data_IF_461171144394
#
_entry.id   IF_461171144394
#
_cell.length_a   1.000
_cell.length_b   1.000
_cell.length_c   1.000
_cell.angle_alpha   90.00
_cell.angle_beta   90.00
_cell.angle_gamma   90.00
#
_symmetry.space_group_name_H-M   'P 1'
#
loop_
_entity.id
_entity.type
_entity.pdbx_description
1 polymer ?
#
# COMPACT_ATOMS: atom_id res chain seq x y z
N UNK A 1 7.46 -16.62 -30.17
CA UNK A 1 6.78 -17.04 -29.17
C UNK A 1 7.69 -16.79 -28.33
N UNK A 2 7.86 -16.17 -26.96
CA UNK A 2 8.62 -16.75 -25.87
C UNK A 2 8.13 -18.11 -25.47
N UNK A 3 9.55 -18.29 -25.20
CA UNK A 3 9.00 -20.38 -24.70
C UNK A 3 9.36 -19.56 -23.12
N UNK A 4 8.45 -20.62 -22.54
CA UNK A 4 8.61 -20.82 -21.03
C UNK A 4 7.17 -20.94 -20.22
N UNK A 5 6.65 -20.97 -19.02
CA UNK A 5 5.25 -21.41 -18.34
C UNK A 5 4.84 -20.12 -18.06
N UNK A 6 3.73 -19.75 -18.34
CA UNK A 6 2.92 -18.71 -17.94
C UNK A 6 1.57 -19.81 -17.19
N UNK A 7 1.74 -18.69 -15.59
CA UNK A 7 0.10 -19.73 -15.28
C UNK A 7 -0.55 -17.89 -14.98
N UNK A 8 -1.84 -18.18 -15.33
CA UNK A 8 -2.84 -17.36 -15.03
C UNK A 8 -3.88 -17.47 -13.69
N UNK A 9 -4.36 -16.56 -13.14
CA UNK A 9 -5.33 -17.02 -12.42
C UNK A 9 -6.65 -16.96 -13.12
N UNK A 10 -7.71 -17.04 -12.27
CA UNK A 10 -9.13 -16.82 -13.09
C UNK A 10 -9.86 -15.62 -13.38
N UNK A 11 -9.05 -14.43 -12.73
CA UNK A 11 -9.35 -13.10 -13.74
C UNK A 11 -8.40 -12.73 -14.62
N UNK A 12 -7.03 -13.39 -14.92
CA UNK A 12 -6.91 -13.21 -16.23
C UNK A 12 -5.51 -12.46 -15.82
N UNK A 13 -4.57 -12.66 -14.38
CA UNK A 13 -3.26 -12.01 -13.75
C UNK A 13 -2.79 -13.18 -14.39
N UNK A 14 -1.32 -12.69 -14.60
CA UNK A 14 0.06 -13.62 -14.74
C UNK A 14 0.41 -13.80 -13.15
N UNK A 15 0.82 -15.10 -12.54
CA UNK A 15 0.92 -15.53 -11.47
C UNK A 15 2.24 -15.90 -11.09
N UNK A 16 2.34 -16.75 -12.49
CA UNK A 16 4.22 -17.36 -12.42
C UNK A 16 4.15 -16.95 -14.03
N UNK A 17 5.81 -16.42 -13.97
CA UNK A 17 6.13 -16.10 -15.26
C UNK A 17 7.61 -17.28 -15.34
N UNK A 18 7.80 -17.57 -16.25
CA UNK A 18 9.42 -18.47 -16.71
C UNK A 18 10.24 -17.24 -16.89
N UNK A 19 9.88 -16.03 -17.43
CA UNK A 19 10.80 -14.95 -18.04
C UNK A 19 11.42 -14.10 -16.89
N UNK A 20 10.88 -13.51 -16.11
CA UNK A 20 10.69 -12.87 -15.19
C UNK A 20 10.60 -13.20 -13.68
N UNK A 21 11.54 -12.89 -12.82
CA UNK A 21 11.19 -13.19 -11.06
C UNK A 21 10.25 -13.10 -10.54
N UNK A 22 9.15 -13.61 -10.32
CA UNK A 22 8.11 -13.92 -9.84
C UNK A 22 8.62 -13.45 -8.11
N UNK A 23 7.93 -12.58 -7.76
CA UNK A 23 8.06 -12.10 -6.14
C UNK A 23 7.79 -12.87 -4.73
N UNK A 24 8.47 -13.53 -4.45
CA UNK A 24 7.96 -13.96 -3.33
C UNK A 24 7.90 -13.51 -2.00
N UNK A 25 7.27 -14.22 -0.66
CA UNK A 25 7.58 -14.02 0.36
C UNK A 25 8.82 -13.29 1.22
N UNK A 26 9.40 -12.86 1.41
CA UNK A 26 10.33 -12.59 2.29
C UNK A 26 10.42 -12.32 3.72
N UNK A 27 9.20 -11.87 3.88
CA UNK A 27 8.92 -11.62 5.47
C UNK A 27 7.66 -10.85 5.92
N UNK A 28 7.00 -10.81 7.25
CA UNK A 28 6.09 -10.20 7.33
C UNK A 28 6.00 -9.78 9.20
N UNK A 29 5.11 -9.25 9.23
CA UNK A 29 5.09 -8.11 10.67
C UNK A 29 3.51 -7.83 11.05
N UNK A 30 3.87 -7.55 12.24
CA UNK A 30 2.47 -6.54 12.83
C UNK A 30 2.59 -5.37 13.68
N UNK A 31 1.32 -4.83 13.92
CA UNK A 31 1.76 -3.83 14.76
C UNK A 31 0.44 -2.98 15.06
N UNK A 32 0.12 -2.24 15.80
CA UNK A 32 -0.76 -1.24 16.51
C UNK A 32 -0.05 0.34 16.57
N UNK A 33 -0.90 0.74 15.27
CA UNK A 33 -0.72 2.16 15.27
C UNK A 33 -1.54 3.11 16.37
N UNK A 34 -1.16 3.84 17.07
CA UNK A 34 -2.12 4.47 17.89
C UNK A 34 -2.97 5.45 16.62
N UNK A 35 -3.99 6.03 17.67
CA UNK A 35 -5.21 7.00 17.19
C UNK A 35 -4.75 8.40 16.55
N UNK A 36 -4.98 9.11 15.34
CA UNK A 36 -4.33 10.40 15.27
C UNK A 36 -4.88 11.26 15.86
N UNK A 37 -3.72 11.65 15.92
CA UNK A 37 -4.75 13.84 16.70
C UNK A 37 -5.28 14.26 15.55
N UNK A 38 -6.57 14.46 14.76
CA UNK A 38 -7.53 15.10 13.90
C UNK A 38 -8.19 16.04 14.40
N UNK A 39 -7.27 16.86 15.63
CA UNK A 39 -7.76 17.88 16.90
C UNK A 39 -7.73 18.98 15.80
N UNK A 40 -8.62 19.67 15.84
CA UNK A 40 -8.69 21.04 15.23
C UNK A 40 -7.59 22.34 15.79
N UNK A 41 -6.49 22.59 14.52
CA UNK A 41 -5.58 23.09 14.97
C UNK A 41 -4.65 22.60 14.44
N UNK A 42 -4.57 21.45 14.13
CA UNK A 42 -3.10 20.61 13.62
C UNK A 42 -3.38 18.92 13.77
N UNK A 43 -4.20 19.04 12.93
CA UNK A 43 -4.39 17.28 12.87
C UNK A 43 -2.73 16.34 12.56
N UNK A 44 -2.44 15.73 12.88
CA UNK A 44 -1.19 14.76 12.53
C UNK A 44 -1.81 13.02 12.71
N UNK A 45 -1.19 12.61 11.56
CA UNK A 45 -1.72 11.41 11.05
C UNK A 45 -0.46 10.54 12.27
N UNK A 46 -1.36 9.36 13.01
CA UNK A 46 -0.10 8.60 13.50
C UNK A 46 0.56 7.60 12.62
N UNK A 47 1.79 6.69 12.94
CA UNK A 47 1.99 6.02 12.33
C UNK A 47 3.30 4.94 13.11
N UNK A 48 3.16 3.99 12.19
CA UNK A 48 4.40 3.18 12.46
C UNK A 48 5.63 2.63 11.23
N UNK A 49 6.87 2.69 11.64
CA UNK A 49 7.49 2.51 10.52
C UNK A 49 8.35 1.41 11.02
N UNK A 50 8.83 0.73 9.72
CA UNK A 50 9.97 -0.84 9.99
C UNK A 50 10.89 -0.45 8.50
N UNK A 51 11.48 -1.06 8.81
CA UNK A 51 12.71 -1.24 7.82
C UNK A 51 13.16 -2.83 7.31
N UNK A 52 13.12 -2.71 6.18
CA UNK A 52 12.93 -3.95 5.64
C UNK A 52 14.46 -4.12 4.41
N UNK A 53 15.12 -5.10 4.53
CA UNK A 53 15.85 -5.69 3.41
C UNK A 53 15.40 -6.13 2.15
N UNK A 54 15.74 -5.58 0.94
CA UNK A 54 15.57 -6.72 -0.43
C UNK A 54 16.43 -5.64 -1.72
N UNK A 55 16.09 -6.07 -2.84
CA UNK A 55 15.82 -5.74 -4.06
C UNK A 55 15.12 -4.83 -4.18
N UNK A 56 13.94 -4.89 -4.59
CA UNK A 56 12.80 -4.05 -4.78
C UNK A 56 11.70 -4.65 -4.04
N UNK A 57 11.39 -4.58 -2.93
CA UNK A 57 10.40 -4.99 -1.89
C UNK A 57 9.58 -4.28 -2.64
N UNK A 58 7.69 -4.98 -2.59
CA UNK A 58 6.72 -4.71 -2.35
C UNK A 58 5.84 -4.96 -0.90
N UNK A 59 5.84 -3.99 -0.36
CA UNK A 59 4.69 -4.33 1.01
C UNK A 59 3.54 -4.35 0.93
N UNK A 60 2.87 -5.42 1.09
CA UNK A 60 1.20 -5.20 1.50
C UNK A 60 0.76 -5.59 2.74
N UNK A 61 -0.81 -4.63 2.72
CA UNK A 61 -1.11 -4.24 3.84
C UNK A 61 -2.08 -4.93 4.02
N UNK A 62 -2.73 -5.64 5.53
CA UNK A 62 -4.09 -5.80 6.13
C UNK A 62 -3.83 -4.95 7.21
N UNK A 63 -4.64 -4.18 7.27
CA UNK A 63 -5.58 -2.88 7.92
C UNK A 63 -7.01 -2.83 8.58
N UNK A 64 -7.06 -3.53 9.86
CA UNK A 64 -8.72 -3.15 10.04
C UNK A 64 -9.43 -1.87 9.75
N UNK A 65 -8.72 -0.66 9.95
CA UNK A 65 -9.00 0.04 9.89
C UNK A 65 -8.09 1.19 8.42
N UNK A 66 -8.25 2.55 8.34
CA UNK A 66 -8.20 3.19 7.16
C UNK A 66 -6.76 3.37 7.07
N UNK A 67 -5.99 2.61 5.92
CA UNK A 67 -4.34 3.32 6.58
C UNK A 67 -3.87 3.48 5.02
N UNK A 68 -2.30 3.85 5.11
CA UNK A 68 -1.55 4.11 3.73
C UNK A 68 -0.44 4.08 4.45
N UNK A 69 0.36 2.97 3.27
CA UNK A 69 1.76 2.63 3.33
C UNK A 69 2.20 2.81 2.47
N UNK A 70 3.64 3.52 2.71
CA UNK A 70 4.65 4.24 1.45
C UNK A 70 5.90 4.01 2.03
N UNK A 71 6.56 4.09 0.89
CA UNK A 71 8.22 4.11 0.87
C UNK A 71 8.81 5.50 1.83
N UNK A 72 9.45 5.90 2.79
CA UNK A 72 9.65 6.66 3.40
C UNK A 72 11.41 7.35 3.17
N UNK A 73 11.94 6.28 3.08
CA UNK A 73 13.27 6.38 2.71
C UNK A 73 14.05 5.09 2.10
N UNK A 74 15.00 4.90 1.30
CA UNK A 74 15.94 3.77 0.65
C UNK A 74 17.24 4.32 0.90
N UNK A 75 18.36 3.26 1.59
CA UNK A 75 19.69 3.19 1.41
C UNK A 75 20.15 2.45 1.43
N UNK A 76 20.59 2.14 0.03
CA UNK A 76 21.48 0.55 -0.75
C UNK A 76 19.96 -0.29 -1.18
N UNK A 77 20.29 -1.28 -0.03
CA UNK A 77 18.91 -2.30 0.11
C UNK A 77 18.26 -2.54 1.19
N UNK A 78 18.47 -1.16 2.06
CA UNK A 78 17.85 -0.96 3.16
C UNK A 78 16.29 0.06 2.51
N UNK A 79 15.44 -0.30 3.05
CA UNK A 79 14.02 0.47 2.76
C UNK A 79 13.02 0.47 3.57
N UNK A 80 12.82 1.88 4.63
CA UNK A 80 12.01 2.12 5.74
C UNK A 80 10.65 2.31 4.66
N UNK A 81 10.14 1.43 5.53
CA UNK A 81 8.29 1.93 4.91
C UNK A 81 7.58 2.81 6.38
N UNK A 82 6.61 3.60 6.01
CA UNK A 82 5.42 3.88 6.73
C UNK A 82 4.06 3.59 6.88
N UNK A 83 3.61 2.99 7.56
CA UNK A 83 1.92 3.00 7.60
C UNK A 83 1.21 3.52 8.81
N UNK A 84 0.58 5.12 7.73
CA UNK A 84 -0.41 5.94 8.62
C UNK A 84 -1.56 5.23 8.56
N UNK A 85 -1.59 5.87 9.86
CA UNK A 85 -3.27 5.67 10.42
C UNK A 85 -4.47 6.83 9.64
N UNK A 86 -5.59 6.43 9.15
CA UNK A 86 -6.74 7.47 8.83
C UNK A 86 -7.42 7.42 9.62
N UNK A 87 -7.33 7.61 10.38
CA UNK A 87 -8.68 7.31 11.71
C UNK A 87 -8.37 7.66 12.78
N UNK A 88 -8.66 8.33 14.24
CA UNK A 88 -8.87 8.51 15.28
C UNK A 88 -9.15 7.18 16.23
N UNK A 89 -8.49 6.05 15.90
CA UNK A 89 -8.47 5.12 16.80
C UNK A 89 -7.76 4.30 16.50
N UNK A 90 -6.98 3.23 17.78
CA UNK A 90 -6.50 2.34 17.30
C UNK A 90 -6.71 0.96 16.07
N UNK A 91 -5.17 0.82 15.08
CA UNK A 91 -5.54 0.53 14.26
C UNK A 91 -4.43 -0.91 14.19
N UNK A 92 -5.04 -2.36 14.30
CA UNK A 92 -4.52 -2.87 14.00
C UNK A 92 -4.07 -3.57 12.74
N UNK A 93 -2.92 -3.95 12.06
CA UNK A 93 -2.11 -3.71 10.79
C UNK A 93 -1.03 -4.74 11.04
N UNK A 94 -1.15 -5.56 9.98
CA UNK A 94 -0.27 -6.45 9.55
C UNK A 94 0.63 -6.25 8.22
N UNK A 95 1.53 -6.46 8.00
CA UNK A 95 2.37 -6.26 6.38
C UNK A 95 3.19 -7.63 6.20
N UNK A 96 3.55 -7.97 5.02
CA UNK A 96 3.79 -8.84 4.24
C UNK A 96 4.95 -7.98 3.04
N UNK A 97 6.02 -8.45 3.50
CA UNK A 97 7.33 -7.88 2.13
C UNK A 97 7.71 -9.20 1.17
N UNK A 98 6.85 -8.70 -0.05
CA UNK A 98 7.19 -9.36 -1.49
C UNK A 98 8.97 -9.11 -2.12
N UNK A 99 9.58 -10.37 -2.85
CA UNK A 99 10.56 -9.46 -2.85
C UNK A 99 11.05 -10.26 -4.22
N UNK A 100 12.16 -9.93 -5.40
CA UNK A 100 12.62 -10.70 -6.21
C UNK A 100 12.80 -12.02 -5.23
N UNK A 101 12.75 -13.05 -6.42
CA UNK A 101 12.92 -14.28 -5.90
C UNK A 101 14.74 -14.52 -6.01
N UNK A 102 14.60 -15.27 -5.58
CA UNK A 102 16.64 -15.26 -5.29
C UNK A 102 16.34 -17.30 -5.48
N UNK A 103 17.83 -17.98 -5.33
CA UNK A 103 17.93 -18.90 -5.41
C UNK A 103 18.27 -20.32 -4.12
N UNK A 104 17.88 -19.18 -2.97
CA UNK A 104 18.32 -19.41 -1.41
C UNK A 104 17.17 -19.93 -1.02
N UNK A 105 17.59 -21.09 -0.89
CA UNK A 105 16.69 -22.44 -0.03
C UNK A 105 15.75 -22.86 -1.00
N UNK A 106 15.81 -23.21 -2.14
CA UNK A 106 15.42 -24.04 -3.22
C UNK A 106 14.90 -25.69 -2.36
N UNK A 107 13.70 -25.95 -2.62
CA UNK A 107 13.18 -27.58 -2.20
C UNK A 107 13.80 -28.33 -2.96
N UNK A 108 13.99 -29.54 -2.40
CA UNK A 108 14.67 -30.48 -3.13
C UNK A 108 13.53 -31.63 -3.76
N UNK A 109 12.11 -30.91 -3.94
CA UNK A 109 11.05 -31.70 -4.03
C UNK A 109 10.27 -30.28 -4.51
N UNK A 110 9.06 -30.52 -4.98
CA UNK A 110 7.98 -29.72 -6.13
C UNK A 110 8.39 -29.34 -7.28
N UNK A 111 7.78 -28.31 -7.70
CA UNK A 111 7.92 -27.77 -9.13
C UNK A 111 9.18 -26.71 -9.20
N UNK A 112 9.72 -27.14 -9.89
CA UNK A 112 11.24 -25.85 -10.02
C UNK A 112 10.74 -25.53 -11.86
N UNK A 113 10.55 -24.26 -11.71
CA UNK A 113 10.80 -23.18 -13.19
C UNK A 113 12.09 -22.47 -12.91
N UNK A 114 12.78 -22.72 -13.86
CA UNK A 114 13.98 -22.09 -14.10
C UNK A 114 13.85 -21.12 -15.64
N UNK A 115 14.31 -20.14 -15.68
CA UNK A 115 14.37 -19.11 -17.10
C UNK A 115 15.52 -19.54 -17.90
N UNK A 116 15.75 -19.11 -18.91
CA UNK A 116 16.84 -19.27 -20.17
C UNK A 116 18.02 -19.69 -19.93
N UNK A 117 18.20 -18.65 -18.91
CA UNK A 117 19.64 -19.16 -18.82
C UNK A 117 20.12 -19.57 -17.41
N UNK A 118 19.15 -20.45 -16.87
CA UNK A 118 19.18 -21.79 -15.48
C UNK A 118 19.21 -20.98 -14.18
N UNK A 119 18.62 -19.66 -14.05
CA UNK A 119 18.05 -18.88 -12.83
C UNK A 119 16.75 -19.88 -12.80
N UNK A 120 16.36 -20.34 -11.09
CA UNK A 120 15.08 -20.17 -10.34
C UNK A 120 14.08 -19.60 -10.22
N UNK A 121 13.18 -18.91 -10.78
CA UNK A 121 12.09 -18.34 -11.42
C UNK A 121 10.87 -18.89 -10.44
N UNK A 122 10.70 -19.93 -10.11
CA UNK A 122 9.54 -20.31 -9.26
C UNK A 122 9.80 -21.54 -8.82
N UNK A 123 9.32 -21.88 -7.52
CA UNK A 123 9.43 -22.69 -6.39
C UNK A 123 8.48 -23.33 -6.01
N UNK A 124 7.57 -24.25 -6.23
CA UNK A 124 6.40 -24.41 -5.45
C UNK A 124 6.33 -24.50 -3.73
N UNK A 125 7.53 -25.14 -3.42
CA UNK A 125 7.62 -24.87 -1.87
C UNK A 125 7.72 -23.48 -1.52
N UNK A 126 7.77 -22.50 -2.13
CA UNK A 126 7.83 -21.00 -1.70
C UNK A 126 5.94 -20.23 -1.63
N UNK A 127 6.21 -19.14 -1.25
CA UNK A 127 4.55 -18.28 -1.11
C UNK A 127 5.32 -16.72 -2.23
N UNK A 128 4.35 -17.01 -3.40
CA UNK A 128 4.41 -15.80 -4.33
C UNK A 128 3.30 -14.89 -4.12
N UNK A 129 3.26 -13.70 -4.51
CA UNK A 129 2.78 -12.53 -5.03
C UNK A 129 1.30 -13.05 -5.73
N UNK A 130 0.16 -13.06 -4.95
CA UNK A 130 -0.80 -13.69 -6.03
C UNK A 130 -1.80 -12.53 -5.95
N UNK A 131 -1.80 -11.79 -7.26
CA UNK A 131 -2.15 -10.87 -7.44
C UNK A 131 -4.04 -11.14 -8.03
N UNK A 132 -5.01 -10.91 -7.32
CA UNK A 132 -6.82 -10.87 -7.60
C UNK A 132 -6.95 -9.61 -8.50
N UNK A 133 -6.77 -8.25 -8.35
CA UNK A 133 -7.29 -7.17 -8.71
C UNK A 133 -6.27 -6.41 -8.94
N UNK A 134 -6.67 -5.35 -9.64
CA UNK A 134 -5.80 -4.08 -10.03
C UNK A 134 -6.80 -2.91 -9.85
N UNK A 135 -6.61 -1.86 -9.02
CA UNK A 135 -7.28 -0.99 -8.74
C UNK A 135 -6.95 0.32 -9.51
N UNK A 136 -7.56 0.95 -10.24
CA UNK A 136 -7.56 2.52 -9.63
C UNK A 136 -8.62 3.08 -9.70
N UNK A 137 -7.99 4.54 -9.03
CA UNK A 137 -9.35 5.15 -8.72
C UNK A 137 -8.95 6.65 -9.01
N UNK A 138 -9.84 7.99 -9.07
CA UNK A 138 -10.01 9.06 -8.78
C UNK A 138 -9.90 9.24 -6.97
N UNK A 139 -9.57 10.30 -6.69
CA UNK A 139 -9.79 11.03 -5.21
C UNK A 139 -11.16 11.40 -5.30
N UNK A 140 -12.05 10.47 -4.40
CA UNK A 140 -13.32 10.92 -3.75
C UNK A 140 -13.60 10.02 -3.38
N UNK A 141 -15.27 9.30 -2.78
CA UNK A 141 -16.19 8.74 -2.04
C UNK A 141 -15.25 7.09 -1.99
N UNK A 142 -15.91 6.52 -0.81
CA UNK A 142 -15.80 5.42 -0.23
C UNK A 142 -16.21 4.57 -1.79
N UNK A 143 -15.34 3.91 -1.88
CA UNK A 143 -15.46 2.38 -2.83
C UNK A 143 -15.10 1.36 -2.06
N UNK A 144 -15.91 0.21 -2.33
CA UNK A 144 -15.62 -1.17 -1.65
C UNK A 144 -15.69 -2.26 -2.50
N UNK A 145 -14.50 -3.38 -2.88
CA UNK A 145 -15.11 -4.55 -3.78
C UNK A 145 -14.94 -5.91 -2.53
N UNK A 146 -15.04 -6.97 -3.03
CA UNK A 146 -15.63 -8.17 -2.23
C UNK A 146 -14.81 -9.06 -2.86
N UNK A 147 -14.15 -10.07 -2.13
CA UNK A 147 -13.37 -11.34 -2.60
C UNK A 147 -13.59 -12.22 -1.68
N UNK A 148 -14.63 -12.98 -1.95
CA UNK A 148 -14.95 -14.13 -1.18
C UNK A 148 -14.49 -15.31 -0.63
N UNK A 149 -14.23 -15.44 0.42
CA UNK A 149 -13.50 -16.97 0.59
C UNK A 149 -11.46 -16.52 0.64
N UNK A 150 -11.34 -15.37 0.13
CA UNK A 150 -9.94 -14.76 0.31
C UNK A 150 -9.61 -13.70 1.75
N UNK A 151 -8.63 -14.11 2.26
CA UNK A 151 -7.65 -13.05 2.82
C UNK A 151 -7.19 -12.01 2.40
N UNK A 152 -7.63 -10.55 2.38
CA UNK A 152 -6.89 -9.43 1.02
C UNK A 152 -6.08 -8.95 1.90
N UNK A 153 -4.94 -8.35 1.25
CA UNK A 153 -4.25 -7.17 1.62
C UNK A 153 -3.77 -6.70 0.31
N UNK A 154 -3.26 -5.45 0.38
CA UNK A 154 -3.10 -4.05 -0.73
C UNK A 154 -1.91 -3.69 -0.17
N UNK A 155 -1.17 -3.76 -1.86
CA UNK A 155 0.25 -2.74 -2.33
C UNK A 155 -0.51 -1.30 -2.68
N UNK A 156 -0.05 -0.20 -1.97
CA UNK A 156 -0.21 1.05 -2.87
C UNK A 156 0.81 0.87 -3.86
N UNK A 157 0.67 1.09 -4.97
CA UNK A 157 1.62 1.11 -6.06
C UNK A 157 1.39 2.80 -6.49
N UNK A 158 0.64 3.87 -6.59
CA UNK A 158 0.52 4.63 -6.38
C UNK A 158 0.09 5.39 -5.68
N UNK A 159 0.24 6.84 -4.40
CA UNK A 159 -0.98 7.14 -3.72
C UNK A 159 -1.87 8.55 -4.20
N UNK A 160 -3.11 8.57 -4.09
CA UNK A 160 -3.91 9.16 -4.36
C UNK A 160 -3.72 10.26 -3.03
N UNK A 161 -3.36 11.66 -3.96
CA UNK A 161 -2.84 12.37 -2.81
C UNK A 161 -4.54 13.69 -3.18
N UNK A 162 -4.84 14.48 -2.20
CA UNK A 162 -5.47 15.40 -2.08
C UNK A 162 -5.20 16.94 -1.24
N UNK A 163 -4.33 17.96 -2.04
CA UNK A 163 -3.59 18.89 -1.28
C UNK A 163 -5.15 20.46 -1.47
N UNK A 164 -5.66 20.55 -0.17
CA UNK A 164 -6.58 22.04 -0.30
C UNK A 164 -6.11 22.96 0.02
N UNK A 165 -6.22 24.02 -0.06
CA UNK A 165 -5.93 25.06 0.16
C UNK A 165 -6.74 26.30 0.61
N UNK A 166 -7.63 26.45 1.52
CA UNK A 166 -9.00 27.15 1.55
C UNK A 166 -8.67 28.37 3.04
N UNK A 167 -9.80 29.18 2.27
CA UNK A 167 -10.14 30.48 3.83
C UNK A 167 -9.87 29.85 5.38
N UNK A 168 -9.23 30.01 5.84
CA UNK A 168 -9.34 29.80 7.72
C UNK A 168 -10.63 29.95 8.04
N UNK A 169 -11.45 29.13 8.66
CA UNK A 169 -13.11 28.88 9.44
C UNK A 169 -12.54 29.86 10.88
N UNK A 170 -11.48 30.22 11.09
CA UNK A 170 -11.01 30.28 12.73
C UNK A 170 -10.89 31.93 12.38
N UNK A 171 -10.69 32.71 11.10
CA UNK A 171 -10.65 34.08 11.11
C UNK A 171 -11.01 34.41 9.69
N UNK A 172 -12.33 34.81 9.47
CA UNK A 172 -12.55 35.20 7.71
C UNK A 172 -11.98 36.39 7.41
N UNK A 173 -11.74 37.16 8.50
CA UNK A 173 -11.73 38.64 7.81
C UNK A 173 -9.89 38.71 8.04
N UNK A 174 -9.35 37.35 7.97
CA UNK A 174 -7.91 37.34 7.76
C UNK A 174 -7.34 36.81 6.51
N UNK A 175 -7.34 37.33 5.30
CA UNK A 175 -7.38 36.80 4.08
C UNK A 175 -5.57 36.35 3.77
N UNK A 176 -4.73 36.43 5.29
CA UNK A 176 -3.50 35.99 4.54
C UNK A 176 -3.32 34.38 5.68
N UNK A 177 -4.23 34.38 6.50
CA UNK A 177 -4.50 32.62 7.07
C UNK A 177 -5.10 31.81 6.60
N UNK A 178 -4.84 30.54 5.66
CA UNK A 178 -5.25 29.34 5.22
C UNK A 178 -4.87 28.29 5.90
N UNK A 179 -6.26 27.47 5.53
CA UNK A 179 -6.18 26.32 6.11
C UNK A 179 -5.46 25.13 4.95
N UNK A 180 -4.61 24.50 5.70
CA UNK A 180 -3.92 23.75 4.58
C UNK A 180 -4.07 21.89 4.82
N UNK A 181 -4.66 21.27 4.03
CA UNK A 181 -5.00 19.90 4.59
C UNK A 181 -4.53 18.95 3.38
N UNK A 182 -3.85 18.23 4.01
CA UNK A 182 -3.32 17.13 2.84
C UNK A 182 -4.01 15.95 3.37
N UNK A 183 -4.63 14.76 2.20
CA UNK A 183 -5.59 13.79 2.69
C UNK A 183 -5.03 12.89 1.68
N UNK A 184 -4.74 11.74 1.73
CA UNK A 184 -4.40 11.07 1.46
C UNK A 184 -5.36 9.37 0.71
N UNK A 185 -5.71 8.76 -0.18
CA UNK A 185 -6.48 7.62 -0.32
C UNK A 185 -5.67 6.29 0.98
N UNK A 186 -6.82 6.16 1.78
CA UNK A 186 -6.30 5.07 2.38
C UNK A 186 -7.30 3.94 2.34
N UNK A 187 -6.81 2.73 3.15
CA UNK A 187 -7.28 1.19 2.60
C UNK A 187 -7.83 0.65 3.42
N UNK A 188 -8.52 -0.08 3.75
CA UNK A 188 -9.05 -0.97 4.98
C UNK A 188 -9.98 -2.16 4.49
N UNK A 189 -8.96 -3.75 4.80
CA UNK A 189 -9.37 -4.55 4.37
C UNK A 189 -9.72 -5.35 5.85
N UNK A 190 -10.97 -6.14 5.67
CA UNK A 190 -11.99 -6.54 6.32
C UNK A 190 -12.25 -8.00 6.07
N UNK A 191 -11.79 -9.13 6.45
CA UNK A 191 -11.47 -10.49 5.85
C UNK A 191 -11.17 -10.36 4.42
N UNK A 192 -12.61 -10.67 3.87
CA UNK A 192 -12.97 -10.84 2.00
C UNK A 192 -13.29 -9.57 1.18
N UNK A 193 -12.69 -8.72 2.01
CA UNK A 193 -13.12 -7.04 1.40
C UNK A 193 -12.23 -5.89 1.63
N UNK A 194 -12.10 -5.31 0.41
CA UNK A 194 -11.66 -3.98 0.34
C UNK A 194 -12.28 -2.75 0.25
N UNK A 195 -12.11 -1.56 1.33
CA UNK A 195 -12.67 -0.48 1.38
C UNK A 195 -10.98 0.43 1.39
N UNK A 196 -11.85 1.53 0.28
CA UNK A 196 -10.59 2.72 0.05
C UNK A 196 -11.32 3.69 0.17
N UNK A 197 -10.74 5.08 0.92
CA UNK A 197 -11.15 6.71 1.08
C UNK A 197 -10.12 7.45 1.18
N UNK A 198 -10.86 8.42 0.65
CA UNK A 198 -9.99 9.79 1.16
C UNK A 198 -9.88 10.06 2.43
N UNK A 199 -8.72 10.10 2.87
CA UNK A 199 -8.94 10.45 4.70
C UNK A 199 -7.69 11.63 5.00
N UNK A 200 -7.98 12.62 6.02
CA UNK A 200 -7.13 13.28 6.50
C UNK A 200 -5.56 12.67 6.97
N UNK A 201 -4.39 12.95 6.29
CA UNK A 201 -3.50 12.32 7.43
C UNK A 201 -2.75 13.63 7.94
N UNK A 202 -2.81 15.03 7.25
CA UNK A 202 -2.12 16.30 7.92
C UNK A 202 -2.72 17.43 7.75
N UNK A 203 -2.84 18.30 9.20
CA UNK A 203 -3.82 19.58 8.36
C UNK A 203 -2.52 20.41 9.61
N UNK A 204 -2.34 21.52 8.85
CA UNK A 204 -1.99 22.85 9.50
C UNK A 204 -3.00 24.14 9.02
N UNK A 205 -3.43 24.13 10.39
CA UNK A 205 -4.74 25.21 9.98
C UNK A 205 -4.32 26.88 10.06
N UNK A 206 -3.09 27.02 10.69
CA UNK A 206 -2.71 28.35 10.50
C UNK A 206 -1.39 28.46 10.15
N UNK A 207 -1.40 28.41 8.37
CA UNK A 207 -0.21 28.78 7.89
C UNK A 207 -0.33 30.07 7.13
N UNK A 208 0.50 31.53 7.62
CA UNK A 208 0.07 32.31 6.50
C UNK A 208 0.44 31.74 5.05
N UNK A 209 -0.65 31.97 3.72
CA UNK A 209 -0.54 31.30 2.24
C UNK A 209 -0.72 32.63 2.00
N UNK A 210 0.06 33.17 0.65
CA UNK A 210 -0.91 34.27 -0.45
C UNK A 210 -0.91 33.71 -1.89
N UNK A 211 -1.22 32.17 -1.81
CA UNK A 211 -1.14 31.89 -2.85
C UNK A 211 -3.04 31.65 -3.14
N UNK A 212 -3.19 31.17 -4.02
CA UNK A 212 -5.25 31.02 -4.36
C UNK A 212 -5.27 29.92 -4.02
N UNK A 213 -6.83 29.52 -3.83
CA UNK A 213 -6.96 28.09 -3.20
C UNK A 213 -6.96 27.41 -4.63
N UNK A 214 -6.67 26.75 -3.95
CA UNK A 214 -6.31 25.16 -5.04
C UNK A 214 -6.44 23.90 -4.54
N UNK A 215 -7.26 23.21 -5.25
CA UNK A 215 -7.13 21.34 -4.83
C UNK A 215 -6.19 21.32 -5.89
N UNK A 216 -5.04 20.77 -5.88
CA UNK A 216 -4.16 19.07 -5.98
C UNK A 216 -4.80 18.52 -6.15
N UNK A 217 -5.29 17.17 -6.75
CA UNK A 217 -5.63 15.51 -6.92
C UNK A 217 -4.63 15.01 -7.49
N UNK A 218 -4.46 13.95 -7.08
CA UNK A 218 -4.14 12.42 -7.92
C UNK A 218 -4.76 11.50 -7.86
N UNK A 219 -4.22 10.76 -8.74
CA UNK A 219 -5.31 8.93 -8.88
C UNK A 219 -4.67 8.26 -7.77
N UNK A 220 -5.17 6.99 -7.35
CA UNK A 220 -4.16 6.26 -6.93
C UNK A 220 -4.42 4.80 -7.46
N UNK A 221 -3.11 4.10 -7.12
CA UNK A 221 -3.54 2.36 -7.89
C UNK A 221 -3.14 1.75 -6.87
N UNK A 222 -3.71 0.33 -6.99
CA UNK A 222 -3.42 -0.80 -6.05
C UNK A 222 -3.29 -2.20 -6.57
N UNK A 223 -2.51 -2.92 -5.97
CA UNK A 223 -2.65 -4.61 -6.04
C UNK A 223 -3.42 -4.93 -4.92
N UNK A 224 -4.17 -5.59 -5.29
CA UNK A 224 -5.21 -6.75 -4.52
C UNK A 224 -4.98 -7.98 -4.16
N UNK A 225 -4.18 -8.39 -3.52
CA UNK A 225 -3.26 -9.74 -2.98
C UNK A 225 -3.58 -10.35 -2.71
N UNK A 226 -3.78 -11.88 -2.55
CA UNK A 226 -4.55 -12.95 -1.85
C UNK A 226 -3.48 -13.55 -0.75
N UNK A 227 -3.32 -13.32 0.00
CA UNK A 227 -2.68 -13.29 1.48
C UNK A 227 -3.11 -14.76 2.25
N UNK A 228 -3.99 -15.16 1.91
CA UNK A 228 -4.66 -16.84 2.32
C UNK A 228 -3.74 -17.70 2.81
N UNK A 229 -3.39 -18.23 3.78
CA UNK A 229 -2.14 -19.39 4.01
C UNK A 229 -1.11 -18.49 4.26
N UNK A 230 -0.67 -17.36 4.55
CA UNK A 230 0.42 -16.49 4.08
C UNK A 230 0.97 -16.72 5.87
#
# INVERSE_FOLDING_TARGET
>A
MPEGLQVFNDGGFVQIDANYLNMELKNRGSGVIPPSNMAAGGAQSSSITFTVNGENPAIAVISERMAACYLVSRRGSSFTFAIYNGENANNSVEWFQFDNSNNDGAGDSGLQVFNGVGRLVFDSNKKYLRVLDYWERGTGNLETRGYPGKRVAVIMCDYGYRFVVQNSPVDPSSPNYKFLQSQLDCARTTNDSLSIELTATWTNAFAPYHGEQNVVEGPSRWLVVDVTNF
#
